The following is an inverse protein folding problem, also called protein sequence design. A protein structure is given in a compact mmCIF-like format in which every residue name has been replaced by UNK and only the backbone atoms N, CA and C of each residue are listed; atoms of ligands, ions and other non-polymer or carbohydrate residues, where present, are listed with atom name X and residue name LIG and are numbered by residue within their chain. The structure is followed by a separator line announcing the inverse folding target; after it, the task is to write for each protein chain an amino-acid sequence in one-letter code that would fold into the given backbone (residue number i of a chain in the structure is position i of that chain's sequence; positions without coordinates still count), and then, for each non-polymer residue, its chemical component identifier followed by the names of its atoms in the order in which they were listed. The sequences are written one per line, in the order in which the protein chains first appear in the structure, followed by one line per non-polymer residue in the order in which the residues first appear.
data_IF_660108334310
#
_entry.id   IF_660108334310
#
_cell.length_a   1.000
_cell.length_b   1.000
_cell.length_c   1.000
_cell.angle_alpha   90.00
_cell.angle_beta   90.00
_cell.angle_gamma   90.00
#
_symmetry.space_group_name_H-M   'P 1'
#
loop_
_entity.id
_entity.type
_entity.pdbx_description
1 polymer ?
#
# COMPACT_ATOMS: atom_id res chain seq x y z
N UNK A 1 16.72 6.31 -19.21
CA UNK A 1 16.76 6.07 -17.53
C UNK A 1 16.74 7.22 -16.51
N UNK A 2 16.11 7.34 -15.61
CA UNK A 2 15.91 5.65 -14.52
C UNK A 2 14.94 5.99 -13.80
N UNK A 3 14.34 4.97 -13.22
CA UNK A 3 13.93 4.76 -11.67
C UNK A 3 14.52 4.50 -10.82
N UNK A 4 15.00 5.20 -9.71
CA UNK A 4 15.66 4.79 -8.36
C UNK A 4 14.39 4.70 -7.20
N UNK A 5 14.03 3.92 -7.28
CA UNK A 5 13.49 3.54 -5.86
C UNK A 5 14.23 2.99 -4.75
N UNK A 6 14.31 3.68 -3.35
CA UNK A 6 15.31 2.90 -2.41
C UNK A 6 14.49 3.05 -1.20
N UNK A 7 13.82 2.49 -0.79
CA UNK A 7 12.99 2.06 0.30
C UNK A 7 14.04 1.21 1.74
N UNK A 8 14.62 1.18 2.63
CA UNK A 8 15.51 0.27 3.01
C UNK A 8 15.36 0.34 4.51
N UNK A 9 14.86 -0.99 5.46
CA UNK A 9 14.90 -1.89 6.21
C UNK A 9 15.22 -2.71 6.85
N UNK A 10 16.65 -2.49 7.72
CA UNK A 10 17.03 -3.31 8.28
C UNK A 10 17.34 -2.91 9.83
N UNK A 11 18.13 -4.36 10.97
CA UNK A 11 17.99 -5.40 10.59
C UNK A 11 17.12 -5.97 11.70
N UNK A 12 16.19 -7.64 11.13
CA UNK A 12 14.73 -7.17 11.90
C UNK A 12 14.54 -8.39 12.09
N UNK A 13 14.22 -8.77 13.48
CA UNK A 13 12.87 -10.15 13.65
C UNK A 13 11.24 -9.71 13.48
N UNK A 14 11.16 -8.48 13.68
CA UNK A 14 10.17 -7.93 12.31
C UNK A 14 10.36 -6.57 12.83
N UNK A 15 10.49 -5.63 11.86
CA UNK A 15 9.49 -4.85 12.03
C UNK A 15 9.04 -3.91 10.83
N UNK A 16 8.34 -4.33 10.12
CA UNK A 16 7.39 -4.00 8.88
C UNK A 16 5.71 -4.30 9.19
N UNK A 17 5.08 -3.01 8.31
CA UNK A 17 3.99 -3.12 8.87
C UNK A 17 3.78 -2.91 6.89
N UNK A 18 2.17 -3.31 6.90
CA UNK A 18 1.99 -3.30 5.31
C UNK A 18 0.30 -3.66 5.71
N UNK A 19 -0.51 -2.98 4.68
CA UNK A 19 -1.88 -3.28 4.30
C UNK A 19 -2.09 -3.27 2.96
N UNK A 20 -2.96 -4.06 2.55
CA UNK A 20 -3.34 -4.77 1.02
C UNK A 20 -4.80 -5.01 1.28
N UNK A 21 -5.93 -3.88 0.26
CA UNK A 21 -7.19 -3.84 0.20
C UNK A 21 -7.25 -4.71 -1.27
N UNK A 22 -8.10 -5.42 -1.22
CA UNK A 22 -8.66 -5.91 -2.51
C UNK A 22 -10.19 -5.43 -2.23
N UNK A 23 -10.85 -5.36 -3.68
CA UNK A 23 -11.99 -5.32 -4.11
C UNK A 23 -12.98 -6.64 -5.32
N UNK A 24 -13.27 -7.75 -4.83
CA UNK A 24 -13.98 -8.34 -5.65
C UNK A 24 -15.30 -7.81 -6.17
N UNK A 25 -14.88 -7.81 -7.37
CA UNK A 25 -16.27 -7.72 -8.18
C UNK A 25 -16.89 -9.37 -9.08
N UNK A 26 -18.13 -9.28 -9.91
CA UNK A 26 -18.35 -10.64 -10.43
C UNK A 26 -17.36 -11.01 -10.85
N UNK A 27 -16.43 -10.49 -12.40
CA UNK A 27 -15.54 -10.91 -12.55
C UNK A 27 -14.41 -10.97 -12.96
N UNK A 28 -13.77 -9.67 -11.75
CA UNK A 28 -12.48 -9.03 -11.46
C UNK A 28 -12.14 -9.06 -9.76
N UNK A 29 -10.88 -9.03 -9.58
CA UNK A 29 -10.23 -8.16 -8.37
C UNK A 29 -9.22 -7.47 -8.97
N UNK A 30 -9.60 -6.08 -8.18
CA UNK A 30 -8.11 -5.07 -8.27
C UNK A 30 -7.79 -4.93 -6.56
N UNK A 31 -6.69 -4.64 -6.90
CA UNK A 31 -6.36 -4.30 -5.32
C UNK A 31 -5.28 -2.96 -5.18
N UNK A 32 -5.46 -2.47 -4.37
CA UNK A 32 -3.52 -1.68 -3.89
C UNK A 32 -3.41 -1.94 -2.76
N UNK A 33 -2.11 -1.59 -2.30
CA UNK A 33 -1.38 -1.46 -1.29
C UNK A 33 -0.26 -0.84 -0.81
N UNK A 34 -0.10 -0.66 0.42
CA UNK A 34 0.62 0.34 0.92
C UNK A 34 1.52 0.21 2.47
N UNK A 35 2.96 0.56 2.13
CA UNK A 35 3.75 -0.06 3.40
C UNK A 35 3.94 1.10 4.51
N UNK A 36 3.60 0.58 5.35
CA UNK A 36 4.19 1.46 6.46
C UNK A 36 5.66 1.68 6.51
N UNK A 37 5.36 3.39 7.23
CA UNK A 37 7.27 3.95 7.08
C UNK A 37 7.07 4.57 8.59
N UNK A 38 8.45 4.60 8.71
CA UNK A 38 8.87 5.53 10.27
C UNK A 38 8.45 6.71 9.90
N UNK A 39 7.96 6.74 11.38
CA UNK A 39 7.27 8.44 11.23
C UNK A 39 5.81 8.70 10.59
N UNK A 40 5.21 7.73 9.86
CA UNK A 40 3.87 7.89 9.24
C UNK A 40 2.54 6.91 10.50
N UNK A 41 1.74 7.73 10.08
CA UNK A 41 0.55 6.68 11.19
C UNK A 41 -0.06 5.89 10.16
N UNK A 42 -0.66 4.79 10.96
CA UNK A 42 -1.09 3.66 9.91
C UNK A 42 -2.08 4.02 9.46
N UNK A 43 -2.88 5.45 9.95
CA UNK A 43 -4.15 5.72 9.92
C UNK A 43 -3.84 6.38 8.10
N UNK A 44 -3.19 7.10 8.26
CA UNK A 44 -2.72 7.62 6.58
C UNK A 44 -2.33 6.95 5.93
N UNK A 45 -1.29 5.50 5.83
CA UNK A 45 -1.10 4.34 5.78
C UNK A 45 -2.65 3.75 4.82
N UNK A 46 -3.13 3.19 5.91
CA UNK A 46 -4.68 2.66 5.39
C UNK A 46 -5.67 3.79 4.54
N UNK A 47 -5.52 5.20 4.98
CA UNK A 47 -6.53 6.21 4.19
C UNK A 47 -5.51 6.37 2.47
N UNK A 48 -4.80 6.35 2.58
CA UNK A 48 -3.78 6.53 1.19
C UNK A 48 -4.50 4.78 0.17
N UNK A 49 -3.90 3.94 1.05
CA UNK A 49 -4.23 2.43 0.45
C UNK A 49 -5.61 2.51 -0.57
N UNK A 50 -6.47 2.74 1.06
CA UNK A 50 -8.43 2.94 0.21
C UNK A 50 -8.56 4.07 -0.89
N UNK A 51 -7.68 5.42 -0.97
CA UNK A 51 -7.88 6.43 -1.78
C UNK A 51 -7.39 5.92 -3.07
N UNK A 52 -6.10 5.73 -3.43
CA UNK A 52 -5.93 4.79 -4.04
C UNK A 52 -6.87 3.19 -5.06
N UNK A 53 -7.25 2.66 -3.96
CA UNK A 53 -8.34 1.83 -4.67
C UNK A 53 -9.42 2.01 -5.16
N UNK A 54 -10.14 3.33 -4.44
CA UNK A 54 -11.14 3.82 -4.80
C UNK A 54 -11.10 4.94 -5.95
N UNK A 55 -9.75 5.23 -6.79
CA UNK A 55 -9.36 5.49 -7.66
C UNK A 55 -8.81 4.69 -9.08
N UNK A 56 -8.21 3.68 -8.38
CA UNK A 56 -8.48 2.62 -9.35
C UNK A 56 -9.82 1.75 -9.78
N UNK A 57 -11.06 2.03 -9.10
CA UNK A 57 -12.44 1.90 -9.08
C UNK A 57 -13.06 2.82 -10.14
N UNK A 58 -12.68 3.96 -10.42
CA UNK A 58 -13.20 4.77 -10.90
C UNK A 58 -13.27 4.61 -12.97
N UNK A 59 -13.17 3.30 -13.40
CA UNK A 59 -13.10 3.21 -14.92
C UNK A 59 -14.62 3.92 -15.19
#
# INVERSE_FOLDING_TARGET
MSIEERVGYYKTQCPGSQICLTAEFQNTVIGTDNLGKLGKRAEDVGREAALELLEEQKI
#
